data_IF_837038464072
#
_entry.id   IF_837038464072
#
_cell.length_a   1.000
_cell.length_b   1.000
_cell.length_c   1.000
_cell.angle_alpha   90.00
_cell.angle_beta   90.00
_cell.angle_gamma   90.00
#
_symmetry.space_group_name_H-M   'P 1'
#
loop_
_entity.id
_entity.type
_entity.pdbx_description
1 polymer ?
#
# COMPACT_ATOMS: atom_id res chain seq x y z
N UNK A 1 -23.70 27.13 28.85
CA UNK A 1 -24.08 26.30 28.98
C UNK A 1 -23.89 26.03 29.81
N UNK A 2 -24.63 24.84 30.84
CA UNK A 2 -24.25 23.91 31.78
C UNK A 2 -23.28 23.34 31.54
N UNK A 3 -22.39 22.85 32.29
CA UNK A 3 -21.01 22.24 31.83
C UNK A 3 -21.31 21.33 32.90
N UNK A 4 -21.81 19.97 32.24
CA UNK A 4 -21.91 18.26 33.25
C UNK A 4 -20.75 17.73 33.19
N UNK A 5 -20.56 17.07 34.29
CA UNK A 5 -19.22 15.81 34.55
C UNK A 5 -19.75 14.56 34.33
N UNK A 6 -18.77 14.51 33.36
CA UNK A 6 -18.92 13.05 32.81
C UNK A 6 -17.67 12.28 32.88
N UNK A 7 -17.74 10.93 32.73
CA UNK A 7 -16.45 9.99 32.78
C UNK A 7 -16.22 9.08 31.41
N UNK A 8 -14.84 9.31 31.34
CA UNK A 8 -14.05 9.16 30.15
C UNK A 8 -13.50 7.70 30.19
N UNK A 9 -13.29 6.98 29.44
CA UNK A 9 -12.56 5.68 29.49
C UNK A 9 -11.33 5.85 28.17
N UNK A 10 -10.45 5.78 28.27
CA UNK A 10 -9.53 5.25 27.38
C UNK A 10 -8.80 3.92 26.99
N UNK A 11 -9.16 3.72 25.64
CA UNK A 11 -8.90 2.54 25.08
C UNK A 11 -8.29 2.57 23.78
N UNK A 12 -6.95 2.43 23.81
CA UNK A 12 -6.13 2.11 22.63
C UNK A 12 -6.55 0.87 21.40
N UNK A 13 -7.08 -0.01 21.99
CA UNK A 13 -7.86 -1.32 21.63
C UNK A 13 -9.06 -0.87 20.84
N UNK A 14 -9.49 0.17 20.77
CA UNK A 14 -10.49 0.63 20.40
C UNK A 14 -9.87 1.72 19.09
N UNK A 15 -10.10 1.47 17.53
CA UNK A 15 -9.75 2.60 16.66
C UNK A 15 -10.56 3.55 16.63
N UNK A 16 -11.93 3.64 16.91
CA UNK A 16 -12.94 5.04 17.13
C UNK A 16 -12.88 5.74 18.27
N UNK A 17 -13.33 6.91 18.89
CA UNK A 17 -13.63 7.17 19.70
C UNK A 17 -15.00 7.26 19.75
N UNK A 18 -15.76 6.80 20.81
CA UNK A 18 -17.40 6.59 20.74
C UNK A 18 -18.00 7.78 22.10
N UNK A 19 -19.51 8.02 22.32
CA UNK A 19 -20.48 8.84 22.78
C UNK A 19 -21.58 8.10 22.62
N UNK A 20 -21.85 8.24 24.31
CA UNK A 20 -23.47 7.97 24.24
C UNK A 20 -24.23 8.66 23.68
N UNK A 21 -25.11 7.90 22.98
CA UNK A 21 -26.33 8.79 21.76
C UNK A 21 -27.44 9.91 23.23
N UNK A 22 -27.42 9.25 24.50
CA UNK A 22 -28.51 10.01 25.61
C UNK A 22 -27.04 11.68 25.72
N UNK A 23 -26.10 11.20 25.84
CA UNK A 23 -25.08 12.52 26.49
C UNK A 23 -24.99 13.32 25.04
N UNK A 24 -24.81 12.69 24.04
CA UNK A 24 -24.75 13.72 22.04
C UNK A 24 -26.16 14.16 22.28
N UNK A 25 -27.43 14.01 22.57
CA UNK A 25 -28.69 14.86 22.57
C UNK A 25 -28.59 15.64 23.64
N UNK A 26 -28.25 15.28 24.85
CA UNK A 26 -28.44 16.24 26.02
C UNK A 26 -27.46 17.07 26.01
N UNK A 27 -26.39 17.03 25.32
CA UNK A 27 -25.74 18.54 25.01
C UNK A 27 -25.93 19.01 23.25
N UNK A 28 -27.09 18.64 23.33
CA UNK A 28 -27.28 18.91 21.42
C UNK A 28 -26.08 19.01 20.64
N UNK A 29 -25.15 18.12 20.54
CA UNK A 29 -23.96 18.05 19.78
C UNK A 29 -24.49 17.97 17.97
N UNK A 30 -23.90 18.83 17.50
CA UNK A 30 -24.34 18.85 15.89
C UNK A 30 -23.74 17.84 15.32
N UNK A 31 -24.54 16.73 14.60
CA UNK A 31 -24.18 15.67 13.77
C UNK A 31 -23.39 16.13 12.50
N UNK A 32 -22.13 15.44 12.53
CA UNK A 32 -21.22 16.54 11.34
C UNK A 32 -21.69 15.41 9.95
N UNK A 33 -21.54 14.08 9.92
CA UNK A 33 -21.81 13.23 9.33
C UNK A 33 -22.59 11.99 9.32
N UNK A 34 -22.46 11.03 8.72
CA UNK A 34 -23.21 9.71 8.76
C UNK A 34 -21.80 8.58 8.54
N UNK A 35 -21.49 7.50 9.38
CA UNK A 35 -20.80 6.76 8.81
C UNK A 35 -20.98 5.19 8.94
N UNK A 36 -20.64 4.48 7.92
CA UNK A 36 -21.41 2.92 7.79
C UNK A 36 -20.06 2.41 8.32
N UNK A 37 -19.62 1.49 9.16
CA UNK A 37 -18.58 0.73 9.54
C UNK A 37 -18.89 -0.64 10.14
N UNK A 38 -18.07 -1.63 9.51
CA UNK A 38 -17.91 -2.81 9.99
C UNK A 38 -16.99 -2.65 11.32
N UNK A 39 -18.20 -3.37 12.25
CA UNK A 39 -17.94 -3.74 13.47
C UNK A 39 -17.33 -5.07 14.33
N UNK A 40 -16.14 -5.22 14.67
CA UNK A 40 -15.91 -6.32 14.94
C UNK A 40 -15.62 -6.76 16.77
N UNK A 41 -16.65 -7.33 17.37
CA UNK A 41 -16.46 -7.50 18.71
C UNK A 41 -15.62 -9.26 19.15
N UNK A 42 -15.26 -8.76 20.37
CA UNK A 42 -14.44 -9.68 21.24
C UNK A 42 -14.84 -10.82 21.14
N UNK A 43 -14.34 -11.71 20.15
CA UNK A 43 -14.39 -12.88 19.94
C UNK A 43 -15.36 -13.44 18.79
N UNK A 44 -16.06 -12.24 17.89
CA UNK A 44 -16.34 -12.68 16.76
C UNK A 44 -15.37 -12.40 15.80
N UNK A 45 -16.10 -14.16 14.80
CA UNK A 45 -14.94 -13.73 13.53
C UNK A 45 -16.35 -13.03 12.67
N UNK A 46 -17.44 -12.37 12.27
CA UNK A 46 -17.94 -11.83 11.27
C UNK A 46 -18.44 -9.94 12.27
N UNK A 47 -18.07 -9.00 10.91
CA UNK A 47 -18.33 -8.20 11.40
C UNK A 47 -19.54 -7.36 11.62
N UNK A 48 -20.49 -6.64 12.49
CA UNK A 48 -21.51 -6.27 12.46
C UNK A 48 -21.50 -4.80 11.72
N UNK A 49 -22.11 -5.22 10.14
CA UNK A 49 -22.34 -3.75 9.55
C UNK A 49 -23.34 -3.06 10.65
N UNK A 50 -22.64 -1.38 10.63
CA UNK A 50 -23.85 -0.64 11.70
C UNK A 50 -23.50 1.45 11.21
N UNK A 51 -24.44 1.73 11.19
CA UNK A 51 -24.15 2.53 10.53
C UNK A 51 -24.09 4.45 11.95
N UNK A 52 -23.12 4.93 11.62
CA UNK A 52 -23.03 5.44 13.14
C UNK A 52 -23.47 7.03 12.59
N UNK A 53 -23.73 8.14 13.61
CA UNK A 53 -23.63 9.54 13.79
C UNK A 53 -22.22 9.65 14.10
N UNK A 54 -22.11 10.77 13.02
CA UNK A 54 -20.78 11.34 13.79
C UNK A 54 -20.90 12.73 14.49
N UNK A 55 -20.04 12.96 15.84
CA UNK A 55 -20.36 14.21 16.65
C UNK A 55 -19.09 15.02 16.88
N UNK A 56 -19.42 16.03 17.05
CA UNK A 56 -17.92 16.81 17.53
C UNK A 56 -18.53 17.11 19.03
N UNK A 57 -17.57 16.76 19.82
CA UNK A 57 -17.76 16.59 21.18
C UNK A 57 -16.30 17.60 21.74
N UNK A 58 -16.44 18.43 22.38
CA UNK A 58 -15.74 19.79 22.79
C UNK A 58 -14.99 18.74 24.50
N UNK A 59 -13.83 18.57 24.86
CA UNK A 59 -13.71 17.70 25.95
C UNK A 59 -12.99 19.04 27.05
N UNK A 60 -13.30 19.35 27.81
CA UNK A 60 -12.59 19.93 28.82
C UNK A 60 -12.02 20.01 30.37
N UNK A 61 -10.92 20.27 31.19
CA UNK A 61 -10.59 19.97 32.34
C UNK A 61 -11.59 20.77 33.43
N UNK A 62 -11.75 19.33 34.19
CA UNK A 62 -12.26 20.32 35.58
C UNK A 62 -11.58 21.34 35.82
N UNK A 63 -10.55 21.21 35.96
CA UNK A 63 -9.53 22.04 36.75
C UNK A 63 -8.56 23.02 35.75
N UNK A 64 -8.93 23.49 34.55
CA UNK A 64 -8.70 24.69 33.75
C UNK A 64 -9.56 24.37 32.26
N UNK A 65 -10.08 25.11 32.11
CA UNK A 65 -11.35 25.30 31.57
C UNK A 65 -10.06 25.91 29.97
N UNK A 66 -9.42 26.28 30.21
CA UNK A 66 -8.14 26.43 28.40
C UNK A 66 -7.72 25.58 28.06
N UNK A 67 -7.34 23.89 28.98
CA UNK A 67 -7.06 22.87 29.06
C UNK A 67 -8.56 22.03 28.05
N UNK A 68 -8.84 21.88 26.69
CA UNK A 68 -9.69 21.16 26.18
C UNK A 68 -8.96 20.81 25.18
N UNK A 69 -9.93 19.28 24.49
CA UNK A 69 -9.52 18.77 23.53
C UNK A 69 -11.35 18.94 22.53
N UNK A 70 -10.74 18.89 21.48
CA UNK A 70 -11.81 18.48 20.48
C UNK A 70 -12.04 17.19 19.59
N UNK A 71 -12.91 16.51 19.60
CA UNK A 71 -12.65 15.42 18.80
C UNK A 71 -14.08 14.83 18.43
N UNK A 72 -13.78 14.10 17.26
CA UNK A 72 -14.84 13.38 16.35
C UNK A 72 -15.17 11.88 17.29
N UNK A 73 -16.82 11.74 17.41
CA UNK A 73 -17.32 10.47 18.49
C UNK A 73 -18.06 10.01 17.49
N UNK A 74 -18.08 8.40 17.45
CA UNK A 74 -19.35 7.93 17.20
C UNK A 74 -20.36 7.50 17.70
N UNK A 75 -21.85 8.16 17.40
CA UNK A 75 -23.21 7.64 18.37
C UNK A 75 -23.28 6.38 19.03
N UNK A 76 -23.32 5.58 19.90
CA UNK A 76 -23.58 4.61 20.75
C UNK A 76 -24.36 4.34 21.24
N UNK A 77 -25.31 3.56 21.31
CA UNK A 77 -26.68 3.26 22.62
C UNK A 77 -26.02 3.59 24.38
N UNK A 78 -24.60 2.29 24.09
CA UNK A 78 -24.04 2.87 25.61
C UNK A 78 -22.78 2.28 24.67
N UNK A 79 -21.50 2.66 25.83
CA UNK A 79 -20.05 2.61 25.80
C UNK A 79 -19.92 1.02 26.55
N UNK A 80 -20.40 0.73 27.46
CA UNK A 80 -20.18 -1.07 28.33
C UNK A 80 -21.61 -1.35 28.77
N UNK A 81 -21.82 -2.40 27.98
CA UNK A 81 -22.69 -3.58 28.42
C UNK A 81 -22.81 -3.55 30.15
N UNK A 82 -21.60 -3.71 30.85
CA UNK A 82 -21.44 -3.45 32.48
C UNK A 82 -20.49 -2.23 33.28
N UNK A 83 -21.18 -2.08 34.55
CA UNK A 83 -20.53 -1.10 34.64
C UNK A 83 -19.24 -0.92 35.38
N UNK A 84 -18.52 -0.21 34.86
CA UNK A 84 -16.75 -0.56 34.86
C UNK A 84 -16.30 0.14 36.43
N UNK A 85 -16.29 -0.47 37.53
CA UNK A 85 -15.91 1.17 38.71
C UNK A 85 -14.89 1.50 38.12
N UNK A 86 -14.93 2.50 39.20
CA UNK A 86 -13.48 3.57 39.40
C UNK A 86 -12.52 2.18 39.96
N UNK A 87 -11.18 3.15 39.91
CA UNK A 87 -10.03 2.74 40.32
C UNK A 87 -9.91 2.13 41.80
N UNK A 88 -10.10 1.06 42.46
CA UNK A 88 -10.21 0.59 43.96
C UNK A 88 -8.85 0.45 44.42
N UNK A 89 -8.11 1.56 44.82
CA UNK A 89 -7.41 1.49 45.31
C UNK A 89 -7.04 1.41 46.56
N UNK A 90 -6.03 0.89 47.24
CA UNK A 90 -5.78 0.48 48.61
C UNK A 90 -5.01 1.83 49.10
N UNK A 91 -5.26 2.36 50.23
CA UNK A 91 -5.41 3.57 51.08
C UNK A 91 -3.65 3.66 51.38
N UNK A 92 -2.90 2.68 51.85
CA UNK A 92 -1.54 2.86 51.58
C UNK A 92 -1.32 2.67 50.47
N UNK A 93 -1.30 2.51 48.85
CA UNK A 93 -0.96 2.98 47.91
C UNK A 93 -1.32 4.54 47.48
N UNK A 94 -2.23 4.38 47.97
CA UNK A 94 -2.95 6.50 47.91
C UNK A 94 -2.01 7.00 48.89
N UNK A 95 -1.59 6.90 49.32
CA UNK A 95 -0.93 7.97 50.73
C UNK A 95 0.38 7.65 50.49
N UNK A 96 1.33 6.78 49.94
CA UNK A 96 2.83 6.48 50.09
C UNK A 96 3.41 6.99 48.48
N UNK A 97 1.91 6.92 47.30
CA UNK A 97 2.18 7.29 45.94
C UNK A 97 1.45 8.43 45.14
N UNK A 98 0.32 8.18 45.13
CA UNK A 98 -0.66 9.21 44.92
C UNK A 98 -0.55 10.32 45.68
N UNK A 99 -0.33 10.51 46.53
CA UNK A 99 -0.80 11.42 47.60
C UNK A 99 0.12 13.04 46.68
N UNK A 100 -0.97 14.15 46.38
CA UNK A 100 -0.43 15.02 45.65
C UNK A 100 -0.70 14.99 43.76
N UNK A 101 -1.14 13.50 43.92
CA UNK A 101 -1.45 13.61 42.31
C UNK A 101 -2.82 13.79 42.54
N UNK A 102 -3.71 14.64 41.12
CA UNK A 102 -4.75 14.87 40.88
C UNK A 102 -5.08 14.16 40.04
N UNK A 103 -6.20 12.63 40.55
CA UNK A 103 -6.68 11.98 39.84
C UNK A 103 -7.70 12.22 38.93
N UNK A 104 -7.84 11.76 37.47
CA UNK A 104 -8.75 11.97 36.39
C UNK A 104 -10.36 11.24 36.70
N UNK A 105 -10.24 10.34 37.61
CA UNK A 105 -11.09 9.53 38.25
C UNK A 105 -11.24 8.96 39.93
N UNK A 106 -12.30 9.10 40.31
CA UNK A 106 -12.05 9.15 42.05
C UNK A 106 -12.69 7.97 42.56
N UNK A 107 -12.39 7.39 43.88
CA UNK A 107 -12.93 6.56 43.98
C UNK A 107 -14.19 6.20 44.37
N UNK A 108 -15.37 7.43 44.43
CA UNK A 108 -16.32 7.59 44.81
C UNK A 108 -17.58 7.58 43.81
N UNK A 109 -17.36 8.04 42.62
CA UNK A 109 -18.17 8.33 41.72
C UNK A 109 -18.27 7.07 40.56
N UNK A 110 -19.64 6.70 41.05
CA UNK A 110 -21.14 6.02 40.40
C UNK A 110 -20.98 6.11 39.18
N UNK A 111 -20.42 6.77 38.54
CA UNK A 111 -21.22 6.94 37.18
C UNK A 111 -20.77 6.10 36.01
N UNK A 112 -21.78 5.80 35.22
CA UNK A 112 -21.19 5.24 34.33
C UNK A 112 -20.09 6.04 33.30
N UNK A 113 -19.43 5.23 32.28
CA UNK A 113 -18.17 6.09 31.52
C UNK A 113 -19.49 6.26 29.99
N UNK A 114 -20.05 7.68 29.82
CA UNK A 114 -20.37 8.22 28.91
C UNK A 114 -19.62 8.46 27.69
N UNK A 115 -18.16 8.36 27.54
CA UNK A 115 -17.43 8.41 26.31
C UNK A 115 -16.32 7.41 26.45
N UNK A 116 -15.52 6.80 25.30
CA UNK A 116 -14.79 6.34 24.92
C UNK A 116 -13.67 6.82 23.96
N UNK A 117 -12.44 6.90 24.72
CA UNK A 117 -11.13 8.12 23.41
C UNK A 117 -10.60 6.33 22.86
N UNK A 118 -11.15 6.21 22.45
CA UNK A 118 -9.97 5.27 21.02
C UNK A 118 -8.79 5.54 20.55
N UNK A 119 -8.20 4.81 20.10
CA UNK A 119 -6.19 5.07 19.44
C UNK A 119 -6.33 6.11 18.98
N UNK A 120 -7.63 6.79 17.84
CA UNK A 120 -7.72 7.55 17.01
C UNK A 120 -7.61 9.40 17.87
N UNK A 121 -7.68 9.74 19.06
CA UNK A 121 -7.71 10.04 19.86
C UNK A 121 -6.70 10.07 21.81
N UNK A 122 -6.12 8.77 21.50
CA UNK A 122 -5.77 8.95 23.34
C UNK A 122 -4.12 9.54 23.09
N UNK A 123 -3.78 9.64 22.19
CA UNK A 123 -2.25 10.20 21.95
C UNK A 123 -2.71 11.56 22.71
N UNK A 124 -3.84 12.36 21.73
CA UNK A 124 -3.76 13.18 22.33
C UNK A 124 -4.46 14.05 23.51
N UNK A 125 -4.96 13.25 24.01
CA UNK A 125 -5.59 12.97 25.60
C UNK A 125 -4.24 12.86 26.31
N UNK A 126 -3.61 12.06 26.28
CA UNK A 126 -2.25 11.42 27.27
C UNK A 126 -1.04 12.35 27.07
N UNK A 127 -0.86 12.94 28.02
CA UNK A 127 0.79 13.61 27.92
C UNK A 127 2.08 13.04 27.86
N UNK A 128 1.96 11.51 27.89
CA UNK A 128 3.28 10.98 28.19
C UNK A 128 3.75 10.79 29.36
N UNK A 129 3.51 11.47 30.54
CA UNK A 129 4.28 11.65 31.99
C UNK A 129 3.51 10.24 32.16
N UNK A 130 4.84 9.38 32.41
CA UNK A 130 4.19 7.90 33.66
C UNK A 130 5.01 8.30 35.09
N UNK A 131 4.28 7.51 36.13
CA UNK A 131 5.12 7.59 37.35
C UNK A 131 4.26 5.83 37.79
N UNK A 132 5.58 5.11 37.40
CA UNK A 132 5.57 3.78 37.84
C UNK A 132 5.14 3.80 39.38
N UNK A 133 4.36 3.01 39.92
CA UNK A 133 4.24 2.70 41.21
C UNK A 133 4.75 1.42 41.42
N UNK A 134 4.58 0.70 40.54
CA UNK A 134 4.96 -0.89 40.69
C UNK A 134 5.17 -1.65 39.65
N UNK A 135 5.76 -2.92 39.77
CA UNK A 135 5.25 -3.51 38.44
C UNK A 135 4.41 -4.02 37.61
N UNK A 136 3.24 -4.09 38.31
CA UNK A 136 2.06 -3.96 37.65
C UNK A 136 0.93 -2.62 37.37
N UNK A 137 1.43 -1.85 38.24
CA UNK A 137 0.49 -0.56 38.08
C UNK A 137 1.39 0.73 38.07
N UNK A 138 1.07 1.89 37.07
CA UNK A 138 0.80 2.81 36.89
C UNK A 138 0.02 4.11 36.95
N UNK A 139 0.65 5.23 37.45
CA UNK A 139 -0.10 6.55 36.85
C UNK A 139 0.16 7.15 35.65
N UNK A 140 -0.33 7.07 34.90
CA UNK A 140 -0.35 8.06 33.63
C UNK A 140 -1.18 9.57 33.77
N UNK A 141 -0.48 10.75 32.57
CA UNK A 141 -1.03 11.52 33.13
C UNK A 141 -1.82 12.16 31.91
N UNK A 142 -3.03 12.61 31.57
CA UNK A 142 -3.78 12.97 30.98
C UNK A 142 -4.04 14.22 31.19
N UNK A 143 -4.73 15.10 29.99
CA UNK A 143 -5.24 16.59 30.34
C UNK A 143 -6.25 17.12 31.14
N UNK A 144 -6.89 15.39 31.12
CA UNK A 144 -8.02 15.28 32.74
C UNK A 144 -7.56 14.92 34.38
N UNK A 145 -6.05 14.61 34.53
CA UNK A 145 -5.58 14.66 35.36
C UNK A 145 -5.06 12.99 35.39
N UNK A 146 -4.67 12.40 36.29
CA UNK A 146 -3.82 11.29 36.66
C UNK A 146 -4.56 10.35 36.32
N UNK A 147 -4.59 9.04 35.46
CA UNK A 147 -4.94 7.64 35.06
C UNK A 147 -4.43 6.81 35.83
N UNK A 148 -5.43 5.25 36.23
CA UNK A 148 -4.43 4.58 36.80
C UNK A 148 -4.78 3.42 35.75
N UNK A 149 -3.34 3.16 35.76
CA UNK A 149 -3.55 1.69 34.34
C UNK A 149 -2.73 0.22 35.12
N UNK A 150 -3.30 -0.78 35.48
CA UNK A 150 -2.88 -1.84 35.54
C UNK A 150 -3.82 -2.27 37.01
N UNK A 151 -2.94 -3.29 37.72
CA UNK A 151 -4.03 -4.14 38.96
C UNK A 151 -3.05 -4.20 40.09
N UNK A 152 -3.71 -3.30 41.30
CA UNK A 152 -3.63 -3.57 42.44
C UNK A 152 -4.01 -4.79 43.07
N UNK A 153 -2.68 -5.39 43.63
CA UNK A 153 -2.78 -6.84 44.76
C UNK A 153 -4.09 -8.07 44.00
N UNK A 154 -3.68 -8.98 44.78
CA UNK A 154 -4.45 -10.48 44.06
C UNK A 154 -5.60 -10.08 43.48
N UNK A 155 -5.85 -11.06 42.73
CA UNK A 155 -7.35 -10.83 42.35
C UNK A 155 -8.69 -10.88 43.34
N UNK A 156 -9.43 -10.57 43.92
CA UNK A 156 -9.78 -10.72 45.12
C UNK A 156 -11.05 -11.93 44.84
N UNK A 157 -10.59 -12.92 45.13
CA UNK A 157 -11.56 -14.08 45.13
C UNK A 157 -12.93 -14.31 44.63
N UNK A 158 -13.65 -13.34 45.24
CA UNK A 158 -14.98 -12.80 45.51
C UNK A 158 -15.62 -11.89 44.20
N UNK A 159 -14.52 -11.47 43.50
CA UNK A 159 -15.07 -10.74 42.18
C UNK A 159 -15.26 -11.04 41.03
N UNK A 160 -16.03 -11.69 40.41
CA UNK A 160 -16.47 -12.29 39.11
C UNK A 160 -16.16 -11.13 37.88
N UNK A 161 -16.05 -10.01 38.09
CA UNK A 161 -15.97 -8.83 37.04
C UNK A 161 -15.34 -9.31 36.49
N UNK A 162 -14.82 -9.24 35.21
CA UNK A 162 -13.69 -9.01 34.28
C UNK A 162 -14.63 -8.04 33.01
N UNK A 163 -14.57 -7.38 32.83
CA UNK A 163 -14.76 -6.37 31.69
C UNK A 163 -13.75 -6.36 30.34
N UNK A 164 -14.23 -6.61 29.37
CA UNK A 164 -13.15 -6.93 28.20
C UNK A 164 -13.96 -6.00 27.33
N UNK A 165 -12.77 -4.84 26.44
CA UNK A 165 -13.15 -4.35 25.55
C UNK A 165 -12.73 -4.07 24.78
N UNK A 166 -13.17 -4.94 23.33
CA UNK A 166 -12.13 -4.38 21.99
C UNK A 166 -13.40 -4.09 20.81
N UNK A 167 -12.98 -3.14 20.13
CA UNK A 167 -13.62 -2.56 18.97
C UNK A 167 -13.15 -2.24 18.31
N UNK A 168 -12.92 -3.15 17.11
CA UNK A 168 -12.38 -2.97 15.56
C UNK A 168 -13.35 -2.31 14.52
N UNK A 169 -12.78 -1.13 14.74
CA UNK A 169 -13.92 -0.46 13.32
C UNK A 169 -13.13 -0.34 12.52
N UNK A 170 -13.35 -1.04 10.96
CA UNK A 170 -13.05 -0.70 9.50
C UNK A 170 -14.11 -0.14 8.76
N UNK A 171 -13.57 0.97 8.18
CA UNK A 171 -14.05 1.28 7.07
C UNK A 171 -14.45 0.40 6.04
N UNK A 172 -15.84 0.23 5.39
CA UNK A 172 -15.80 -0.43 4.12
C UNK A 172 -14.89 -0.71 3.01
N UNK A 173 -13.53 -1.01 3.43
CA UNK A 173 -12.63 -0.82 2.44
C UNK A 173 -12.95 -1.58 1.65
N UNK A 174 -13.33 -3.28 1.95
CA UNK A 174 -13.82 -3.98 0.92
C UNK A 174 -14.64 -3.28 -0.70
N UNK A 175 -15.76 -2.56 -0.21
CA UNK A 175 -16.12 -1.61 -1.62
C UNK A 175 -15.52 -0.51 -2.12
N UNK A 176 -14.34 -0.09 -1.50
CA UNK A 176 -13.40 0.63 -2.30
C UNK A 176 -12.48 -0.01 -2.80
N UNK A 177 -11.70 -0.85 -2.19
CA UNK A 177 -11.08 -2.13 -2.70
C UNK A 177 -11.80 -2.44 -4.26
N UNK A 178 -13.22 -3.31 -4.10
CA UNK A 178 -13.62 -4.13 -5.20
C UNK A 178 -13.69 -2.77 -5.99
N UNK A 179 -14.15 -1.37 -5.93
CA UNK A 179 -14.53 -0.31 -7.20
C UNK A 179 -13.13 0.03 -7.28
N UNK A 180 -12.32 -0.39 -6.52
CA UNK A 180 -10.35 0.15 -7.18
C UNK A 180 -10.09 -0.90 -8.01
N UNK A 181 -10.25 -2.73 -7.95
CA UNK A 181 -9.97 -3.48 -8.17
C UNK A 181 -11.31 -3.46 -10.04
N UNK A 182 -12.18 -3.02 -9.66
CA UNK A 182 -12.81 -2.67 -11.37
C UNK A 182 -12.75 -1.49 -11.90
N UNK A 183 -11.90 -0.46 -11.18
CA UNK A 183 -11.35 0.35 -11.88
C UNK A 183 -9.94 0.13 -13.00
N UNK A 184 -9.06 -0.55 -11.81
CA UNK A 184 -8.06 -1.32 -12.83
C UNK A 184 -8.69 -2.69 -13.71
N UNK A 185 -9.61 -3.06 -13.87
CA UNK A 185 -9.84 -3.58 -14.75
C UNK A 185 -10.58 -3.18 -16.03
N UNK A 186 -10.81 -1.54 -15.69
CA UNK A 186 -11.14 -1.17 -17.37
C UNK A 186 -10.39 -0.76 -18.12
N UNK A 187 -9.43 -1.61 -18.27
CA UNK A 187 -8.26 -2.05 -18.99
C UNK A 187 -7.42 -2.83 -19.38
N UNK A 188 -7.45 -3.99 -18.52
CA UNK A 188 -6.92 -5.57 -18.69
C UNK A 188 -7.57 -6.31 -18.28
N UNK A 189 -8.55 -6.89 -19.04
CA UNK A 189 -8.66 -8.76 -18.68
C UNK A 189 -7.51 -9.59 -18.66
N UNK A 190 -7.22 -9.98 -17.15
CA UNK A 190 -6.44 -11.08 -17.19
C UNK A 190 -6.76 -12.11 -18.02
N UNK A 191 -5.96 -12.07 -19.38
CA UNK A 191 -6.33 -13.53 -20.12
C UNK A 191 -5.77 -14.62 -19.09
N UNK A 192 -6.94 -15.35 -18.69
CA UNK A 192 -6.21 -16.92 -18.03
C UNK A 192 -4.95 -17.30 -17.67
N UNK A 193 -4.53 -17.02 -16.76
CA UNK A 193 -3.31 -17.84 -16.68
C UNK A 193 -2.87 -19.00 -16.21
N UNK A 194 -3.74 -19.97 -17.85
CA UNK A 194 -3.60 -21.26 -17.47
C UNK A 194 -2.86 -20.72 -18.99
N UNK A 195 -1.73 -21.35 -19.74
CA UNK A 195 -0.63 -21.31 -20.50
C UNK A 195 -1.45 -22.09 -21.48
N UNK A 196 -2.20 -20.98 -22.54
CA UNK A 196 -3.00 -21.95 -23.51
C UNK A 196 -2.36 -23.27 -24.23
N UNK A 197 -2.71 -24.12 -24.64
CA UNK A 197 -1.92 -25.23 -25.77
C UNK A 197 -1.30 -24.37 -26.71
N UNK A 198 -0.96 -22.92 -27.05
CA UNK A 198 -0.64 -22.52 -28.03
C UNK A 198 1.03 -22.29 -27.47
N UNK A 199 1.46 -21.95 -26.20
CA UNK A 199 2.04 -21.33 -25.27
C UNK A 199 3.00 -22.37 -24.88
N UNK A 200 2.39 -23.96 -24.82
CA UNK A 200 3.10 -24.94 -24.31
C UNK A 200 4.23 -25.36 -25.58
N UNK A 201 3.36 -25.15 -27.00
CA UNK A 201 3.50 -25.53 -27.96
C UNK A 201 5.09 -24.73 -28.22
N UNK A 202 4.95 -23.79 -28.09
CA UNK A 202 5.84 -22.67 -28.34
C UNK A 202 6.97 -22.66 -26.95
N UNK A 203 6.94 -22.44 -25.93
CA UNK A 203 7.96 -23.11 -25.02
C UNK A 203 8.82 -24.35 -25.32
N UNK A 204 7.80 -25.31 -25.81
CA UNK A 204 8.60 -26.47 -25.98
C UNK A 204 9.53 -26.76 -27.22
N UNK A 205 9.30 -25.52 -28.63
CA UNK A 205 10.10 -25.10 -29.39
C UNK A 205 11.18 -24.63 -28.97
N UNK A 206 10.71 -24.25 -28.22
CA UNK A 206 12.30 -22.79 -27.57
C UNK A 206 12.81 -24.25 -26.57
N UNK A 207 12.64 -24.86 -26.09
CA UNK A 207 13.78 -25.40 -25.06
C UNK A 207 14.13 -26.75 -25.83
N UNK A 208 13.53 -26.91 -26.97
CA UNK A 208 14.32 -27.68 -28.06
C UNK A 208 15.13 -27.21 -29.05
N UNK A 209 15.23 -25.86 -29.07
CA UNK A 209 16.04 -25.04 -29.76
C UNK A 209 17.12 -24.75 -29.12
N UNK A 210 17.45 -24.89 -27.91
CA UNK A 210 18.70 -24.20 -27.07
C UNK A 210 19.48 -25.48 -27.85
N UNK A 211 20.80 -24.47 -27.40
CA UNK A 211 22.40 -25.22 -27.59
C UNK A 211 23.28 -24.25 -26.87
N UNK A 212 24.09 -25.01 -26.13
CA UNK A 212 25.17 -24.20 -25.42
C UNK A 212 26.16 -24.26 -26.63
N UNK A 213 26.86 -23.11 -27.53
CA UNK A 213 27.97 -23.13 -27.98
C UNK A 213 28.85 -22.01 -28.05
N UNK A 214 30.47 -21.93 -28.24
CA UNK A 214 31.40 -20.80 -27.47
C UNK A 214 30.88 -19.87 -26.58
N UNK A 215 30.71 -20.58 -25.32
CA UNK A 215 30.23 -20.55 -24.02
C UNK A 215 29.15 -19.44 -24.27
N UNK A 216 28.27 -19.57 -24.59
CA UNK A 216 26.58 -19.14 -24.86
C UNK A 216 25.16 -19.89 -25.39
N UNK A 217 24.67 -19.64 -24.76
CA UNK A 217 23.32 -20.37 -24.98
C UNK A 217 22.95 -19.86 -26.29
N UNK A 218 22.37 -20.56 -27.57
CA UNK A 218 22.10 -20.20 -29.05
C UNK A 218 20.43 -20.83 -28.93
N UNK A 219 20.08 -19.98 -29.28
CA UNK A 219 18.10 -20.41 -29.69
C UNK A 219 17.18 -19.84 -30.47
N UNK A 220 16.98 -19.94 -31.13
CA UNK A 220 15.65 -19.95 -32.38
C UNK A 220 14.69 -18.82 -31.51
N UNK A 221 14.75 -17.87 -33.03
CA UNK A 221 13.91 -16.71 -32.68
C UNK A 221 12.18 -17.39 -33.15
N UNK A 222 11.18 -17.08 -31.94
CA UNK A 222 9.41 -17.66 -32.42
C UNK A 222 9.22 -17.69 -33.33
N UNK A 223 9.02 -18.17 -34.41
CA UNK A 223 8.76 -17.33 -35.23
C UNK A 223 7.28 -17.83 -35.34
N UNK A 224 6.16 -16.85 -35.59
CA UNK A 224 4.60 -17.29 -36.03
C UNK A 224 5.01 -18.54 -37.22
N UNK A 225 3.43 -19.29 -36.95
CA UNK A 225 3.54 -19.95 -38.47
C UNK A 225 3.37 -19.54 -39.83
N UNK A 226 4.11 -19.69 -40.72
CA UNK A 226 4.49 -19.06 -42.43
C UNK A 226 4.94 -17.81 -42.00
N UNK A 227 5.14 -16.71 -41.11
CA UNK A 227 5.57 -15.52 -40.69
C UNK A 227 6.75 -15.63 -41.09
N UNK A 228 7.86 -16.18 -40.99
CA UNK A 228 9.13 -16.02 -41.29
C UNK A 228 9.04 -16.01 -42.81
N UNK A 229 8.63 -16.78 -43.98
CA UNK A 229 8.74 -17.05 -45.27
C UNK A 229 8.29 -15.41 -45.92
N UNK A 230 7.08 -14.71 -45.46
CA UNK A 230 6.58 -13.90 -45.26
C UNK A 230 7.27 -12.24 -44.82
N UNK A 231 7.87 -11.95 -44.02
CA UNK A 231 8.55 -11.37 -43.66
C UNK A 231 9.11 -10.28 -45.28
N UNK A 232 8.72 -9.09 -45.20
CA UNK A 232 9.59 -8.64 -46.04
C UNK A 232 10.56 -7.61 -46.30
N UNK A 233 11.53 -7.18 -47.07
CA UNK A 233 12.59 -6.39 -47.04
C UNK A 233 12.34 -4.81 -46.75
N UNK A 234 12.55 -4.47 -45.88
CA UNK A 234 12.23 -2.78 -45.36
C UNK A 234 13.73 -2.14 -45.38
N UNK A 235 14.50 -2.35 -46.22
CA UNK A 235 15.38 -1.86 -46.86
C UNK A 235 15.49 -0.14 -47.10
N UNK A 236 14.41 0.68 -47.73
CA UNK A 236 14.84 1.78 -48.62
C UNK A 236 14.00 2.50 -47.17
N UNK A 237 13.03 1.78 -45.95
CA UNK A 237 12.71 2.44 -44.94
C UNK A 237 13.76 2.74 -43.91
N UNK A 238 14.89 1.72 -43.75
CA UNK A 238 15.85 2.06 -42.72
C UNK A 238 16.89 2.92 -43.29
N UNK A 239 16.75 3.07 -44.79
CA UNK A 239 17.98 3.58 -45.52
C UNK A 239 17.61 5.32 -45.23
N UNK A 240 16.43 5.20 -45.43
CA UNK A 240 16.04 6.69 -45.61
C UNK A 240 16.29 7.56 -43.91
N UNK A 241 15.50 6.55 -42.97
CA UNK A 241 15.99 6.70 -41.88
C UNK A 241 17.63 7.33 -41.40
N UNK A 242 18.07 6.21 -41.78
CA UNK A 242 19.53 6.58 -41.87
C UNK A 242 20.08 7.43 -42.73
N UNK A 243 20.09 7.84 -43.69
CA UNK A 243 20.11 9.22 -44.19
C UNK A 243 19.84 10.07 -43.47
N UNK A 244 18.46 10.42 -42.77
CA UNK A 244 18.54 11.46 -41.81
C UNK A 244 19.33 11.12 -40.78
N UNK A 245 19.37 10.36 -39.86
CA UNK A 245 20.74 10.40 -39.14
C UNK A 245 21.95 10.71 -39.44
N UNK A 246 22.40 10.15 -41.00
CA UNK A 246 23.93 10.71 -41.19
C UNK A 246 23.78 12.51 -41.70
N UNK A 247 22.45 12.96 -42.05
CA UNK A 247 22.50 14.28 -41.70
C UNK A 247 22.76 15.05 -40.61
N UNK A 248 21.98 14.54 -39.34
CA UNK A 248 22.42 15.15 -38.34
C UNK A 248 24.13 14.78 -37.26
N UNK A 249 24.26 13.86 -38.08
CA UNK A 249 25.92 13.67 -37.43
C UNK A 249 26.87 14.90 -38.26
N UNK A 250 26.23 15.00 -39.25
CA UNK A 250 27.50 16.35 -40.18
C UNK A 250 27.15 17.02 -39.80
N UNK A 251 25.54 17.83 -38.47
CA UNK A 251 25.54 18.96 -38.16
C UNK A 251 25.85 19.04 -36.60
N UNK A 252 26.10 17.88 -35.70
CA UNK A 252 26.43 17.48 -34.69
C UNK A 252 27.22 16.17 -34.34
N UNK A 253 28.75 16.67 -33.85
CA UNK A 253 29.78 16.55 -34.29
C UNK A 253 29.71 15.40 -32.79
N UNK A 254 29.69 16.12 -31.68
CA UNK A 254 29.14 15.48 -30.22
C UNK A 254 28.41 13.87 -30.44
N UNK A 255 27.23 14.36 -31.18
CA UNK A 255 26.45 12.93 -31.42
C UNK A 255 27.02 12.03 -32.02
N UNK A 256 27.69 12.54 -33.05
CA UNK A 256 28.54 11.38 -33.53
C UNK A 256 29.28 10.72 -32.82
N UNK A 257 30.28 11.40 -32.31
CA UNK A 257 31.12 10.94 -31.27
C UNK A 257 30.62 9.81 -30.68
N UNK A 258 29.79 10.18 -29.98
CA UNK A 258 29.13 9.45 -28.93
C UNK A 258 28.82 8.16 -29.38
N UNK A 259 27.74 8.47 -30.53
CA UNK A 259 27.19 7.56 -31.12
C UNK A 259 28.17 6.12 -32.15
N UNK A 260 29.51 7.05 -32.44
CA UNK A 260 30.28 5.50 -32.73
C UNK A 260 30.69 4.88 -31.62
N UNK A 261 31.09 5.19 -30.77
CA UNK A 261 31.41 4.84 -29.40
C UNK A 261 30.74 3.69 -29.23
N UNK A 262 29.52 3.84 -28.82
CA UNK A 262 28.62 2.87 -28.66
C UNK A 262 28.42 2.11 -29.61
N UNK A 263 28.91 2.15 -31.20
CA UNK A 263 28.57 1.26 -32.36
C UNK A 263 29.72 0.56 -32.19
N UNK A 264 31.12 0.72 -31.92
CA UNK A 264 32.75 0.39 -31.47
C UNK A 264 32.37 -0.39 -30.04
N UNK A 265 31.71 -0.26 -28.85
CA UNK A 265 31.30 -0.33 -28.29
C UNK A 265 31.21 -2.41 -28.30
N UNK A 266 30.09 -2.68 -29.73
CA UNK A 266 28.65 -3.40 -29.83
C UNK A 266 29.93 -4.42 -30.81
N UNK A 267 30.59 -3.89 -31.55
CA UNK A 267 31.88 -4.68 -32.22
C UNK A 267 32.47 -5.42 -31.21
N UNK A 268 33.36 -4.76 -30.54
CA UNK A 268 34.20 -5.17 -29.39
C UNK A 268 33.61 -6.29 -28.86
N UNK A 269 32.36 -6.32 -28.16
CA UNK A 269 31.69 -7.27 -27.10
C UNK A 269 31.23 -8.39 -27.98
N UNK A 270 31.51 -7.99 -29.43
CA UNK A 270 30.56 -9.25 -30.13
C UNK A 270 29.33 -10.22 -30.25
N UNK A 271 28.78 -8.48 -29.99
CA UNK A 271 27.66 -8.06 -29.67
C UNK A 271 26.66 -7.87 -31.83
N UNK A 272 27.90 -7.18 -32.00
CA UNK A 272 26.93 -7.01 -33.73
C UNK A 272 28.19 -7.53 -34.70
N UNK A 273 28.16 -7.92 -35.85
CA UNK A 273 29.03 -8.14 -36.63
C UNK A 273 28.88 -7.32 -38.10
N UNK A 274 30.05 -7.26 -39.09
CA UNK A 274 29.82 -6.86 -39.79
C UNK A 274 29.38 -7.78 -40.85
N UNK A 275 28.43 -7.70 -41.69
CA UNK A 275 27.28 -8.71 -42.89
C UNK A 275 28.43 -8.21 -43.99
N UNK A 276 28.61 -9.85 -44.68
CA UNK A 276 29.49 -9.91 -45.88
C UNK A 276 28.62 -8.59 -47.24
N UNK A 277 29.40 -8.42 -48.32
CA UNK A 277 28.79 -8.01 -49.27
C UNK A 277 28.28 -8.80 -50.44
N UNK A 278 28.63 -10.18 -50.02
CA UNK A 278 27.75 -11.67 -51.08
C UNK A 278 26.74 -11.85 -50.54
N UNK A 279 25.55 -11.91 -52.00
CA UNK A 279 24.14 -11.78 -51.75
C UNK A 279 24.07 -13.18 -50.86
N UNK A 280 22.94 -12.94 -49.71
CA UNK A 280 22.66 -13.56 -49.09
C UNK A 280 21.68 -14.68 -49.29
N UNK A 281 22.04 -15.00 -50.58
CA UNK A 281 20.76 -15.51 -51.26
C UNK A 281 19.47 -16.47 -50.53
N UNK A 282 19.82 -17.04 -49.38
CA UNK A 282 18.68 -17.74 -48.82
C UNK A 282 18.02 -17.03 -47.21
N UNK A 283 18.29 -15.86 -46.97
CA UNK A 283 17.82 -15.78 -45.47
C UNK A 283 17.08 -14.28 -45.90
N UNK A 284 15.91 -14.66 -45.46
CA UNK A 284 14.58 -13.32 -45.29
C UNK A 284 15.66 -12.17 -44.99
N UNK A 285 15.82 -10.90 -45.65
CA UNK A 285 16.67 -9.88 -44.41
C UNK A 285 15.91 -8.75 -44.63
N UNK A 286 15.88 -8.60 -43.11
CA UNK A 286 15.31 -7.33 -42.64
C UNK A 286 16.00 -6.87 -41.81
N UNK A 287 16.03 -5.09 -41.79
CA UNK A 287 16.75 -3.82 -41.38
C UNK A 287 16.16 -3.11 -40.30
N UNK A 288 16.99 -3.50 -39.16
CA UNK A 288 16.85 -2.61 -37.75
C UNK A 288 16.64 -1.24 -37.68
N UNK A 289 15.71 -0.36 -38.25
CA UNK A 289 16.33 1.06 -38.55
C UNK A 289 16.51 1.65 -36.66
N UNK A 290 17.44 2.69 -36.49
CA UNK A 290 18.18 2.67 -35.52
C UNK A 290 18.06 3.87 -35.30
N UNK A 291 17.66 4.92 -34.11
CA UNK A 291 17.99 6.04 -33.40
C UNK A 291 19.09 6.63 -32.03
N UNK A 292 19.04 7.25 -31.77
CA UNK A 292 19.94 8.12 -30.45
C UNK A 292 18.49 8.20 -29.59
N UNK A 293 18.85 7.62 -28.23
CA UNK A 293 17.88 8.30 -26.95
C UNK A 293 18.76 9.07 -26.07
N UNK A 294 18.57 10.40 -25.72
CA UNK A 294 19.45 10.61 -24.71
C UNK A 294 18.64 10.80 -23.70
N UNK A 295 19.47 10.68 -22.01
CA UNK A 295 18.60 10.83 -21.15
C UNK A 295 19.35 11.96 -20.68
N UNK A 296 18.74 13.36 -20.18
CA UNK A 296 19.16 14.36 -19.51
C UNK A 296 19.05 14.45 -17.82
N UNK A 297 18.85 13.25 -17.37
CA UNK A 297 18.43 12.94 -15.76
C UNK A 297 19.51 12.11 -14.87
N UNK A 298 20.80 12.15 -15.66
CA UNK A 298 21.71 11.56 -14.74
C UNK A 298 22.79 12.61 -15.12
N UNK A 299 23.76 12.74 -13.99
CA UNK A 299 25.11 13.44 -13.64
C UNK A 299 25.92 12.90 -14.76
N UNK A 300 25.69 11.87 -15.60
CA UNK A 300 26.30 11.12 -17.21
C UNK A 300 25.10 10.93 -18.06
N UNK A 301 25.04 11.83 -18.78
CA UNK A 301 24.02 12.28 -19.84
C UNK A 301 24.59 10.76 -21.19
N UNK A 302 24.57 9.25 -20.92
CA UNK A 302 24.44 8.52 -21.63
C UNK A 302 23.74 8.27 -22.41
N UNK A 303 24.36 8.33 -24.26
CA UNK A 303 23.16 8.21 -25.06
C UNK A 303 23.16 6.53 -25.40
N UNK A 304 22.24 6.58 -26.11
CA UNK A 304 21.78 4.86 -25.80
C UNK A 304 21.04 4.67 -27.84
N UNK A 305 21.64 3.41 -28.41
CA UNK A 305 21.07 3.44 -29.27
C UNK A 305 19.59 2.96 -29.19
N UNK A 306 18.76 3.05 -30.12
CA UNK A 306 17.37 1.96 -29.76
C UNK A 306 16.96 1.44 -31.34
N UNK A 307 16.81 0.31 -31.44
CA UNK A 307 16.78 -0.46 -32.98
C UNK A 307 15.08 -0.76 -32.66
N UNK A 308 14.84 -0.28 -33.69
CA UNK A 308 13.04 -0.26 -34.22
C UNK A 308 12.89 -1.71 -35.26
N UNK A 309 12.60 -2.81 -34.40
CA UNK A 309 11.53 -3.96 -34.75
C UNK A 309 10.37 -4.29 -35.33
N UNK A 310 9.97 -2.85 -34.89
CA UNK A 310 8.25 -2.65 -35.48
C UNK A 310 8.30 -1.90 -36.68
N UNK A 311 9.33 -1.81 -37.77
CA UNK A 311 9.44 -0.65 -38.78
C UNK A 311 9.46 -1.71 -39.82
N UNK A 312 8.19 -1.53 -40.36
CA UNK A 312 7.54 -2.31 -41.86
C UNK A 312 7.03 -1.12 -42.70
N UNK A 313 7.08 -1.67 -44.06
CA UNK A 313 6.28 -1.02 -45.10
C UNK A 313 4.66 -1.01 -45.04
N UNK A 314 3.76 -0.52 -45.52
CA UNK A 314 2.55 -0.51 -45.61
C UNK A 314 2.16 -1.73 -45.87
N UNK A 315 0.83 -2.32 -45.03
CA UNK A 315 0.21 -3.70 -45.49
C UNK A 315 1.79 -4.97 -45.50
N UNK A 316 2.36 -4.96 -44.73
CA UNK A 316 3.52 -5.73 -44.74
C UNK A 316 4.12 -5.88 -43.21
N UNK A 317 4.55 -7.08 -42.81
CA UNK A 317 4.62 -7.32 -41.30
C UNK A 317 6.31 -7.15 -40.67
N UNK A 318 6.17 -6.74 -39.61
CA UNK A 318 7.67 -6.15 -38.73
C UNK A 318 7.98 -7.29 -38.52
N UNK A 319 9.62 -7.33 -37.48
CA UNK A 319 9.82 -8.47 -37.25
C UNK A 319 8.96 -8.92 -35.93
N UNK A 320 8.66 -7.82 -34.76
CA UNK A 320 7.47 -7.99 -33.93
C UNK A 320 6.62 -8.69 -34.19
N UNK A 321 5.76 -8.07 -35.03
CA UNK A 321 4.60 -9.02 -35.58
C UNK A 321 4.48 -10.41 -36.00
N UNK A 322 6.18 -10.72 -36.62
CA UNK A 322 6.16 -12.21 -37.19
C UNK A 322 6.96 -12.69 -35.94
N UNK A 323 6.79 -12.47 -35.03
CA UNK A 323 7.55 -13.47 -33.94
C UNK A 323 6.39 -13.56 -32.97
N UNK A 324 6.34 -14.78 -31.94
CA UNK A 324 5.81 -14.52 -30.77
C UNK A 324 6.04 -14.11 -29.71
N UNK A 325 5.16 -13.52 -29.07
CA UNK A 325 5.95 -12.77 -27.71
C UNK A 325 6.02 -13.64 -26.52
N UNK A 326 5.75 -14.54 -26.52
CA UNK A 326 6.14 -15.71 -25.73
C UNK A 326 4.78 -15.88 -24.32
N UNK A 327 4.51 -16.55 -23.66
CA UNK A 327 4.12 -16.53 -22.35
C UNK A 327 4.86 -15.43 -21.12
N UNK A 328 3.98 -14.88 -20.37
CA UNK A 328 4.61 -14.31 -19.14
C UNK A 328 5.04 -15.30 -18.65
N UNK A 329 6.56 -14.88 -18.18
CA UNK A 329 7.43 -15.85 -17.47
C UNK A 329 7.60 -15.64 -15.65
N UNK A 330 6.80 -14.28 -15.70
CA UNK A 330 7.36 -13.49 -14.24
C UNK A 330 5.91 -13.87 -13.50
N UNK A 331 6.17 -13.87 -12.46
CA UNK A 331 5.56 -14.68 -11.13
C UNK A 331 4.83 -13.37 -11.26
N UNK A 332 3.61 -13.85 -10.81
CA UNK A 332 2.56 -12.19 -10.52
C UNK A 332 2.71 -11.49 -9.14
N UNK A 333 2.94 -10.57 -9.22
CA UNK A 333 3.58 -9.28 -8.59
C UNK A 333 2.95 -9.64 -6.91
N UNK A 334 1.30 -9.64 -6.95
CA UNK A 334 0.73 -9.80 -6.05
C UNK A 334 0.66 -10.72 -5.18
N UNK A 335 0.97 -12.32 -5.98
CA UNK A 335 1.47 -13.84 -5.30
C UNK A 335 2.92 -13.20 -4.74
N UNK A 336 3.78 -13.34 -5.31
CA UNK A 336 5.38 -12.77 -5.00
C UNK A 336 5.13 -11.71 -3.19
N UNK A 337 3.87 -11.00 -3.20
CA UNK A 337 4.10 -9.79 -2.59
C UNK A 337 3.48 -10.55 -1.01
N UNK A 338 2.44 -11.52 -0.93
CA UNK A 338 1.66 -12.53 -0.16
C UNK A 338 3.16 -13.35 0.16
N UNK A 339 3.83 -14.12 -0.37
CA UNK A 339 5.11 -15.26 -0.14
C UNK A 339 5.84 -14.10 0.74
N UNK A 340 6.13 -12.88 0.29
CA UNK A 340 7.32 -12.03 1.43
C UNK A 340 6.75 -11.38 3.02
N UNK A 341 5.11 -12.10 3.35
CA UNK A 341 4.76 -11.76 4.75
C UNK A 341 4.28 -13.31 5.70
N UNK A 342 5.28 -13.85 4.94
CA UNK A 342 5.35 -15.73 5.98
C UNK A 342 6.99 -15.58 6.81
#
# INVERSE_FOLDING_TARGET
MQSRNYRLLSDTSAHRSFVEKELSRSLRLPIIRKEKLSVYLFGDKSPVEKTFNVVKIRLESKDDPNSYLEIEALETEKISASHIPPPNIDISIYNKHLKGLKLADTINNDTDVSVLIGADNYYDVMTGRIKRINRKLVAAESLYGWCLIGVSGPPNKNSSDSSVMKVVVEEDISKQLETFWQLENLGIEPANDRLNCNDNKILQEFEESIQFRDNRYVVKLPWKDNLKELLDNNFEIAYERFSKLCYKFQNDHSLYSQYKDVVDSYIEQNIVERVPNSNVGDCAEFYLPHRAVIRHDKLSSKLRIVFDASSHKSDKFSLNDSLHIGPNLYPDVFELLLFFRN
#
